data_IF_568997746886
#
_entry.id   IF_568997746886
#
_cell.length_a   1.000
_cell.length_b   1.000
_cell.length_c   1.000
_cell.angle_alpha   90.00
_cell.angle_beta   90.00
_cell.angle_gamma   90.00
#
_symmetry.space_group_name_H-M   'P 1'
#
loop_
_entity.id
_entity.type
_entity.pdbx_description
1 polymer ?
#
# COMPACT_ATOMS: atom_id res chain seq x y z
N UNK A 1 -44.31 11.95 14.53
CA UNK A 1 -43.79 11.26 14.99
C UNK A 1 -42.66 10.95 14.10
N UNK A 2 -42.82 10.33 13.12
CA UNK A 2 -42.60 9.66 11.94
C UNK A 2 -41.51 10.71 10.73
N UNK A 3 -42.15 11.86 10.88
CA UNK A 3 -40.69 13.20 10.26
C UNK A 3 -39.66 12.96 10.91
N UNK A 4 -39.73 13.39 12.53
CA UNK A 4 -38.72 13.56 13.46
C UNK A 4 -37.91 12.54 13.16
N UNK A 5 -38.11 11.33 13.21
CA UNK A 5 -37.22 10.35 13.10
C UNK A 5 -36.81 10.10 11.52
N UNK A 6 -37.75 9.76 10.57
CA UNK A 6 -36.92 10.07 9.69
C UNK A 6 -35.41 11.14 9.43
N UNK A 7 -35.72 12.45 10.19
CA UNK A 7 -34.41 13.71 9.83
C UNK A 7 -33.31 13.15 10.71
N UNK A 8 -33.81 12.37 12.10
CA UNK A 8 -32.88 12.41 12.90
C UNK A 8 -32.26 10.96 12.31
N UNK A 9 -32.63 10.06 12.35
CA UNK A 9 -32.17 8.78 10.83
C UNK A 9 -31.20 9.69 10.01
N UNK A 10 -31.29 10.38 9.03
CA UNK A 10 -30.66 10.39 7.75
C UNK A 10 -29.56 11.97 8.59
N UNK A 11 -29.82 12.56 9.27
CA UNK A 11 -28.47 13.23 10.06
C UNK A 11 -27.41 12.32 10.79
N UNK A 12 -27.97 11.56 11.23
CA UNK A 12 -27.03 10.28 11.81
C UNK A 12 -26.45 9.86 10.79
N UNK A 13 -27.08 9.27 9.58
CA UNK A 13 -25.93 8.75 8.50
C UNK A 13 -25.26 9.11 8.09
N UNK A 14 -25.45 10.89 7.72
CA UNK A 14 -24.47 12.30 7.57
C UNK A 14 -23.33 12.06 8.24
N UNK A 15 -23.86 12.56 9.59
CA UNK A 15 -22.41 12.29 10.11
C UNK A 15 -21.63 11.19 10.32
N UNK A 16 -22.10 10.35 10.45
CA UNK A 16 -21.28 8.84 10.27
C UNK A 16 -20.50 9.05 9.06
N UNK A 17 -21.05 8.82 8.17
CA UNK A 17 -20.46 9.15 6.74
C UNK A 17 -19.04 9.84 6.56
N UNK A 18 -19.63 11.82 7.13
CA UNK A 18 -18.63 12.89 7.62
C UNK A 18 -17.68 12.00 8.42
N UNK A 19 -17.54 11.64 9.42
CA UNK A 19 -16.92 11.36 10.45
C UNK A 19 -15.72 10.02 9.53
N UNK A 20 -16.09 8.86 9.18
CA UNK A 20 -15.61 7.54 8.49
C UNK A 20 -14.99 8.42 7.03
N UNK A 21 -15.04 10.05 6.59
CA UNK A 21 -14.93 10.30 5.47
C UNK A 21 -13.38 11.53 6.08
N UNK A 22 -13.94 12.36 7.16
CA UNK A 22 -12.47 12.93 7.89
C UNK A 22 -11.57 11.95 8.33
N UNK A 23 -11.91 10.71 8.99
CA UNK A 23 -11.13 9.59 9.90
C UNK A 23 -9.86 8.64 8.14
N UNK A 24 -11.17 8.51 7.31
CA UNK A 24 -10.13 7.54 6.18
C UNK A 24 -9.34 8.43 5.30
N UNK A 25 -9.66 10.41 5.30
CA UNK A 25 -8.60 11.32 4.94
C UNK A 25 -7.52 11.34 5.47
N UNK A 26 -7.61 11.51 6.96
CA UNK A 26 -6.44 11.33 8.00
C UNK A 26 -5.87 9.74 8.09
N UNK A 27 -6.47 9.04 7.86
CA UNK A 27 -5.61 8.02 8.19
C UNK A 27 -4.77 7.47 6.62
N UNK A 28 -5.01 7.81 5.53
CA UNK A 28 -3.90 8.18 4.84
C UNK A 28 -2.40 9.10 5.40
N UNK A 29 -2.27 8.54 6.42
CA UNK A 29 -1.06 8.90 7.15
C UNK A 29 0.02 8.97 5.78
N UNK A 30 -0.18 9.57 5.24
CA UNK A 30 1.06 9.91 3.71
C UNK A 30 2.55 9.33 4.60
N UNK A 31 3.45 9.50 4.08
CA UNK A 31 4.70 9.33 4.22
C UNK A 31 4.94 10.71 5.09
N UNK A 32 5.21 11.15 6.17
CA UNK A 32 5.12 12.60 7.36
C UNK A 32 6.04 13.51 6.21
N UNK A 33 5.75 14.33 5.73
CA UNK A 33 6.28 15.45 4.81
C UNK A 33 7.99 15.42 5.30
N UNK A 34 8.36 15.07 4.34
CA UNK A 34 10.02 15.16 4.70
C UNK A 34 10.41 16.68 4.92
N UNK A 35 10.49 17.02 5.91
CA UNK A 35 10.99 18.52 6.76
C UNK A 35 11.96 19.06 5.36
N UNK A 36 11.92 20.67 5.48
CA UNK A 36 13.19 20.89 4.14
C UNK A 36 14.45 20.44 4.91
N UNK A 37 14.61 20.54 5.92
CA UNK A 37 15.72 19.90 6.70
C UNK A 37 16.12 18.68 6.49
N UNK A 38 15.60 17.51 5.46
CA UNK A 38 15.81 16.26 5.20
C UNK A 38 15.36 16.62 3.84
N UNK A 39 17.55 16.61 3.42
CA UNK A 39 18.19 16.24 2.07
C UNK A 39 17.16 14.64 1.27
N UNK A 40 15.92 14.91 0.87
CA UNK A 40 15.56 13.91 -0.21
C UNK A 40 14.09 13.47 -0.18
N UNK A 41 13.38 14.24 -0.73
CA UNK A 41 12.13 13.25 -1.46
C UNK A 41 12.18 13.59 -3.12
N UNK A 42 12.20 12.66 -3.28
CA UNK A 42 12.66 12.64 -5.54
C UNK A 42 11.33 12.99 -5.82
N UNK A 43 11.32 13.89 -7.08
CA UNK A 43 10.16 14.38 -7.48
C UNK A 43 9.12 13.19 -8.65
N UNK A 44 7.89 12.96 -8.35
CA UNK A 44 7.37 11.74 -9.96
C UNK A 44 7.59 12.66 -11.22
N UNK A 45 8.85 12.45 -11.82
CA UNK A 45 9.11 12.77 -12.96
C UNK A 45 8.78 11.66 -14.03
N UNK A 46 8.83 11.60 -15.02
CA UNK A 46 7.97 10.56 -16.43
C UNK A 46 9.16 9.71 -16.52
N UNK A 47 8.56 8.38 -16.49
CA UNK A 47 9.55 7.00 -15.99
C UNK A 47 10.11 7.36 -17.53
N UNK A 48 12.08 6.76 -17.29
CA UNK A 48 12.20 6.90 -18.92
C UNK A 48 12.13 5.73 -19.64
N UNK A 49 11.01 5.27 -21.17
CA UNK A 49 11.19 4.33 -21.47
C UNK A 49 12.49 3.92 -22.30
N UNK A 50 12.70 2.95 -21.60
CA UNK A 50 14.15 2.01 -21.90
C UNK A 50 14.01 0.63 -21.74
N UNK A 51 14.45 -0.40 -21.50
CA UNK A 51 14.43 -1.59 -21.34
C UNK A 51 14.46 -1.88 -19.68
N UNK A 52 13.22 -2.05 -19.19
CA UNK A 52 13.55 -1.72 -17.56
C UNK A 52 13.77 -2.77 -17.22
N UNK A 53 14.06 -4.12 -17.62
CA UNK A 53 14.49 -5.44 -17.52
C UNK A 53 15.45 -4.81 -15.56
N UNK A 54 14.93 -5.29 -14.37
CA UNK A 54 15.21 -5.68 -13.22
C UNK A 54 16.32 -6.21 -13.42
N UNK A 55 17.76 -5.76 -13.29
CA UNK A 55 18.66 -6.55 -12.95
C UNK A 55 18.62 -7.60 -11.88
N UNK A 56 18.12 -9.16 -12.38
CA UNK A 56 18.39 -9.88 -11.45
C UNK A 56 19.06 -10.50 -10.94
N UNK A 57 19.16 -9.60 -9.67
CA UNK A 57 20.44 -9.81 -8.49
C UNK A 57 19.64 -10.79 -7.51
N UNK A 58 19.78 -12.79 -8.00
CA UNK A 58 19.12 -13.56 -7.27
C UNK A 58 19.99 -13.64 -5.92
N UNK A 59 20.93 -13.13 -5.26
CA UNK A 59 21.78 -13.43 -4.45
C UNK A 59 20.91 -13.87 -3.51
N UNK A 60 19.65 -13.11 -2.70
CA UNK A 60 19.07 -13.24 -1.82
C UNK A 60 18.17 -14.59 -1.73
N UNK A 61 17.69 -14.65 -3.24
CA UNK A 61 16.84 -16.09 -3.30
C UNK A 61 17.57 -17.13 -3.57
N UNK A 62 18.92 -17.11 -4.40
CA UNK A 62 19.91 -18.62 -4.03
C UNK A 62 20.19 -18.94 -2.61
N UNK A 63 20.69 -18.00 -1.95
CA UNK A 63 20.79 -18.16 -0.42
C UNK A 63 19.51 -18.96 0.21
N UNK A 64 18.39 -18.33 -0.04
CA UNK A 64 17.16 -19.28 0.32
C UNK A 64 16.85 -20.50 -0.05
N UNK A 65 17.47 -20.89 -1.60
CA UNK A 65 17.01 -22.25 -2.06
C UNK A 65 18.17 -22.95 -1.55
N UNK A 66 19.48 -22.84 -1.10
CA UNK A 66 20.56 -22.95 -0.64
C UNK A 66 20.03 -23.82 0.61
N UNK A 67 19.05 -23.23 1.54
CA UNK A 67 18.71 -23.90 2.44
C UNK A 67 17.35 -24.58 2.73
N UNK A 68 16.87 -24.74 1.62
CA UNK A 68 15.34 -25.39 1.29
C UNK A 68 16.06 -26.97 0.53
N UNK A 69 17.55 -27.25 0.39
CA UNK A 69 18.47 -28.65 0.33
C UNK A 69 17.38 -29.24 -1.62
N UNK A 70 18.16 -30.35 -1.62
CA UNK A 70 17.65 -30.74 -2.87
C UNK A 70 15.98 -30.91 -3.00
N UNK A 71 15.51 -30.78 -4.03
CA UNK A 71 14.05 -30.90 -4.01
C UNK A 71 14.09 -32.58 -4.16
N UNK A 72 12.51 -33.33 -3.62
CA UNK A 72 13.20 -34.86 -3.55
C UNK A 72 12.85 -35.01 -5.03
N UNK A 73 13.54 -35.67 -5.63
CA UNK A 73 13.15 -36.00 -6.87
C UNK A 73 11.72 -36.75 -7.37
N UNK A 74 10.78 -36.40 -7.56
CA UNK A 74 9.78 -37.63 -7.96
C UNK A 74 10.13 -38.22 -9.61
N UNK A 75 11.29 -38.77 -9.05
CA UNK A 75 11.66 -40.48 -9.76
C UNK A 75 10.84 -40.22 -11.37
N UNK A 76 12.27 -40.47 -12.10
CA UNK A 76 11.93 -41.43 -13.22
C UNK A 76 13.46 -42.00 -13.78
N UNK A 77 14.00 -43.05 -13.28
CA UNK A 77 13.22 -44.47 -13.92
C UNK A 77 13.69 -45.62 -13.07
#
# INVERSE_FOLDING_TARGET
>A
MARVHRTTTTATLLVTVAVSALTGCTTVRGPAAADPSTVGARSSAPRPDGPAEPRVVQAPAREALEMIGPSPTLEHA
#
